data_IF_124848488748
#
_entry.id   IF_124848488748
#
_cell.length_a   1.000
_cell.length_b   1.000
_cell.length_c   1.000
_cell.angle_alpha   90.00
_cell.angle_beta   90.00
_cell.angle_gamma   90.00
#
_symmetry.space_group_name_H-M   'P 1'
#
loop_
_entity.id
_entity.type
_entity.pdbx_description
1 polymer ?
#
# COMPACT_ATOMS: atom_id res chain seq x y z
N UNK A 1 -2.89 -72.78 3.83
CA UNK A 1 -3.64 -72.42 4.30
C UNK A 1 -3.99 -71.31 4.13
N UNK A 2 -4.41 -70.58 3.13
CA UNK A 2 -4.22 -69.35 2.69
C UNK A 2 -5.43 -68.52 3.82
N UNK A 3 -5.21 -67.34 4.35
CA UNK A 3 -6.54 -66.15 5.05
C UNK A 3 -6.95 -65.08 4.19
N UNK A 4 -7.58 -65.03 4.16
CA UNK A 4 -8.53 -63.70 3.17
C UNK A 4 -8.24 -62.92 3.52
N UNK A 5 -8.03 -61.79 2.87
CA UNK A 5 -8.06 -60.48 2.00
C UNK A 5 -9.59 -59.83 2.72
N UNK A 6 -9.16 -59.01 3.88
CA UNK A 6 -10.86 -58.14 4.26
C UNK A 6 -10.69 -56.96 3.84
N UNK A 7 -10.58 -56.52 2.57
CA UNK A 7 -11.00 -54.99 2.33
C UNK A 7 -12.04 -54.00 2.81
N UNK A 8 -10.63 -53.00 3.80
CA UNK A 8 -11.25 -52.37 3.89
C UNK A 8 -11.23 -50.96 3.14
N UNK A 9 -12.10 -50.26 2.53
CA UNK A 9 -12.88 -49.32 1.73
C UNK A 9 -12.48 -47.81 2.86
N UNK A 10 -11.27 -47.24 3.03
CA UNK A 10 -11.39 -46.33 3.75
C UNK A 10 -12.28 -45.03 2.55
N UNK A 11 -13.11 -45.02 2.81
CA UNK A 11 -13.67 -43.68 2.33
C UNK A 11 -13.15 -42.66 2.65
N UNK A 12 -11.98 -41.66 1.90
CA UNK A 12 -11.43 -40.87 2.52
C UNK A 12 -12.16 -39.99 1.83
N UNK A 13 -13.48 -39.24 3.04
CA UNK A 13 -14.45 -38.04 2.77
C UNK A 13 -13.52 -36.84 2.71
N UNK A 14 -12.87 -36.35 1.77
CA UNK A 14 -12.45 -35.19 1.71
C UNK A 14 -13.06 -34.31 2.32
N UNK A 15 -13.35 -33.58 3.53
CA UNK A 15 -14.01 -32.46 3.83
C UNK A 15 -13.53 -31.44 3.15
N UNK A 16 -13.96 -31.10 1.64
CA UNK A 16 -13.73 -29.77 1.12
C UNK A 16 -14.33 -28.53 2.02
N UNK A 17 -13.70 -27.87 2.46
CA UNK A 17 -13.54 -26.71 3.63
C UNK A 17 -13.94 -25.73 2.20
N UNK A 18 -15.50 -25.52 2.72
CA UNK A 18 -15.51 -24.56 1.49
C UNK A 18 -14.61 -23.45 1.70
N UNK A 19 -14.03 -22.59 0.87
CA UNK A 19 -12.78 -22.13 0.44
C UNK A 19 -13.81 -20.34 1.21
N UNK A 20 -13.10 -19.24 1.71
CA UNK A 20 -14.29 -17.69 2.21
C UNK A 20 -14.06 -17.52 0.60
N UNK A 21 -15.57 -16.85 0.67
CA UNK A 21 -15.59 -16.29 -0.91
C UNK A 21 -15.12 -14.57 -0.47
N UNK A 22 -14.34 -14.52 -1.22
CA UNK A 22 -13.83 -12.69 -1.53
C UNK A 22 -14.32 -11.75 -2.19
N UNK A 23 -15.37 -10.91 -1.90
CA UNK A 23 -16.49 -10.17 -2.30
C UNK A 23 -15.20 -8.96 -2.97
N UNK A 24 -14.97 -8.43 -3.99
CA UNK A 24 -13.92 -7.62 -4.28
C UNK A 24 -14.49 -6.09 -5.24
N UNK A 25 -16.24 -6.20 -5.01
CA UNK A 25 -17.18 -5.46 -6.10
C UNK A 25 -18.55 -4.94 -5.68
N UNK A 26 -18.17 -4.78 -4.70
CA UNK A 26 -19.81 -4.62 -3.46
C UNK A 26 -20.63 -3.50 -3.91
N UNK A 27 -20.07 -2.76 -5.05
CA UNK A 27 -20.30 -1.17 -5.12
C UNK A 27 -19.28 -1.53 -6.07
N UNK A 28 -20.09 -0.09 -7.33
CA UNK A 28 -18.91 0.59 -8.16
C UNK A 28 -18.84 1.95 -7.70
N UNK A 29 -17.45 2.29 -7.69
CA UNK A 29 -16.82 3.52 -6.92
C UNK A 29 -17.61 4.50 -7.54
N UNK A 30 -17.24 4.81 -8.51
CA UNK A 30 -18.31 5.75 -9.62
C UNK A 30 -19.45 6.33 -8.98
N UNK A 31 -20.49 5.29 -8.94
CA UNK A 31 -21.54 5.50 -8.25
C UNK A 31 -21.58 5.99 -7.30
N UNK A 32 -20.82 5.23 -6.14
CA UNK A 32 -20.85 5.87 -4.72
C UNK A 32 -19.91 7.36 -4.42
N UNK A 33 -19.44 7.22 -5.36
CA UNK A 33 -18.60 8.74 -5.55
C UNK A 33 -19.84 10.10 -6.26
N UNK A 34 -20.65 9.37 -6.96
CA UNK A 34 -21.44 10.12 -7.25
C UNK A 34 -22.32 10.48 -6.67
N UNK A 35 -23.44 9.64 -5.70
CA UNK A 35 -23.77 9.81 -4.30
C UNK A 35 -23.26 10.55 -3.21
N UNK A 36 -21.85 10.64 -3.00
CA UNK A 36 -21.39 11.37 -1.92
C UNK A 36 -21.57 12.13 -2.14
N UNK A 37 -20.50 12.68 -3.27
CA UNK A 37 -20.67 14.33 -3.96
C UNK A 37 -21.85 15.02 -4.53
N UNK A 38 -22.72 14.63 -4.52
CA UNK A 38 -24.03 14.97 -4.90
C UNK A 38 -24.72 15.06 -3.71
N UNK A 39 -24.62 14.19 -2.77
CA UNK A 39 -25.21 14.32 -1.34
C UNK A 39 -25.60 15.47 -0.54
N UNK A 40 -26.10 16.14 -0.02
CA UNK A 40 -26.01 17.33 0.61
C UNK A 40 -25.74 16.75 1.78
N UNK A 41 -26.13 15.64 2.43
CA UNK A 41 -25.32 15.36 4.10
C UNK A 41 -24.10 15.11 4.11
N UNK A 42 -22.97 15.06 2.73
CA UNK A 42 -21.87 14.49 2.97
C UNK A 42 -20.95 15.58 2.49
N UNK A 43 -21.75 16.92 2.08
CA UNK A 43 -20.73 17.69 1.76
C UNK A 43 -19.88 18.55 2.84
N UNK A 44 -20.40 18.51 3.64
CA UNK A 44 -18.85 18.97 5.05
C UNK A 44 -17.92 17.77 5.40
N UNK A 45 -17.81 16.75 4.34
CA UNK A 45 -16.72 16.24 4.21
C UNK A 45 -15.89 16.26 3.32
N UNK A 46 -16.28 17.19 2.29
CA UNK A 46 -16.03 17.80 0.80
C UNK A 46 -15.61 19.16 1.12
N UNK A 47 -16.09 19.98 2.25
CA UNK A 47 -15.37 20.74 2.97
C UNK A 47 -13.87 21.37 2.68
N UNK A 48 -13.05 22.20 2.55
CA UNK A 48 -11.73 22.49 3.13
C UNK A 48 -12.00 22.53 4.57
N UNK A 49 -10.78 21.68 5.42
CA UNK A 49 -10.95 21.39 6.45
C UNK A 49 -10.47 23.31 7.12
N UNK A 50 -11.30 23.92 7.66
CA UNK A 50 -10.99 24.86 8.01
C UNK A 50 -9.75 25.28 8.84
N UNK A 51 -8.55 26.39 8.45
CA UNK A 51 -7.49 26.19 9.48
C UNK A 51 -8.14 26.12 11.58
N UNK A 52 -7.55 25.29 11.95
CA UNK A 52 -8.01 25.34 13.37
C UNK A 52 -7.17 26.59 14.44
N UNK A 53 -6.24 27.48 13.14
CA UNK A 53 -6.14 28.93 13.81
C UNK A 53 -7.43 29.42 14.30
N UNK A 54 -8.95 29.48 13.90
CA UNK A 54 -9.82 30.18 13.91
C UNK A 54 -10.39 29.75 15.04
N UNK A 55 -10.32 28.34 16.19
CA UNK A 55 -10.78 27.57 16.89
C UNK A 55 -9.98 27.60 18.04
N UNK A 56 -9.95 27.63 19.25
CA UNK A 56 -9.58 27.73 20.27
C UNK A 56 -9.38 26.86 21.06
N UNK A 57 -10.50 25.31 20.60
CA UNK A 57 -10.41 24.01 21.39
C UNK A 57 -10.12 23.22 20.60
N UNK A 58 -9.36 22.53 19.88
CA UNK A 58 -9.26 21.29 18.69
C UNK A 58 -8.51 20.50 19.74
N UNK A 59 -8.89 19.03 19.69
CA UNK A 59 -8.32 18.36 20.39
C UNK A 59 -6.76 18.22 19.71
N UNK A 60 -5.74 17.50 20.79
CA UNK A 60 -4.72 17.49 20.15
C UNK A 60 -4.72 16.54 18.77
N UNK A 61 -4.17 17.32 17.67
CA UNK A 61 -4.23 16.25 16.46
C UNK A 61 -3.41 14.90 17.29
N UNK A 62 -3.65 13.89 16.13
CA UNK A 62 -2.98 12.38 17.21
C UNK A 62 -1.46 12.08 16.58
N UNK A 63 -0.44 12.73 17.20
CA UNK A 63 0.49 13.06 16.74
C UNK A 63 0.91 11.45 15.87
N UNK A 64 1.89 11.27 15.50
CA UNK A 64 2.53 10.48 14.72
C UNK A 64 3.84 9.71 15.66
N UNK A 65 4.14 10.09 16.80
CA UNK A 65 4.44 9.85 18.05
C UNK A 65 4.37 9.07 18.94
N UNK A 66 2.77 8.65 18.97
CA UNK A 66 2.07 7.69 18.97
C UNK A 66 2.29 5.98 18.70
N UNK A 67 2.09 6.18 17.23
CA UNK A 67 2.68 5.17 16.07
C UNK A 67 4.38 5.29 16.46
N UNK A 68 5.24 6.03 16.15
CA UNK A 68 6.64 5.56 16.01
C UNK A 68 7.24 5.02 17.24
N UNK A 69 6.08 5.61 18.87
CA UNK A 69 6.37 4.73 20.15
C UNK A 69 6.00 3.10 20.22
N UNK A 70 4.81 3.08 19.51
CA UNK A 70 4.07 1.74 19.16
C UNK A 70 5.24 1.34 18.58
N UNK A 71 6.12 1.21 17.52
CA UNK A 71 6.88 0.43 16.83
C UNK A 71 8.06 0.20 17.46
N UNK A 72 8.54 1.11 18.61
CA UNK A 72 10.22 1.41 18.76
C UNK A 72 9.66 0.61 19.98
N UNK A 73 8.49 0.07 20.68
CA UNK A 73 8.55 -1.06 21.67
C UNK A 73 8.29 -2.05 20.96
N UNK A 74 7.66 -2.13 20.37
CA UNK A 74 7.25 -3.43 19.11
C UNK A 74 8.87 -3.55 18.18
N UNK A 75 10.38 -3.60 18.67
CA UNK A 75 11.15 -3.22 17.61
C UNK A 75 12.09 -4.96 17.27
N UNK A 76 11.10 -5.37 17.57
CA UNK A 76 11.17 -7.00 16.72
C UNK A 76 10.84 -7.05 15.43
N UNK A 77 9.65 -6.26 15.57
CA UNK A 77 8.66 -6.15 14.22
C UNK A 77 7.88 -7.25 13.81
N UNK A 78 7.69 -8.07 14.85
CA UNK A 78 6.58 -9.22 14.78
C UNK A 78 5.28 -9.12 14.74
N UNK A 79 4.67 -8.29 15.07
CA UNK A 79 3.29 -7.58 15.39
C UNK A 79 2.07 -7.95 14.47
N UNK A 80 2.71 -7.30 13.30
CA UNK A 80 1.74 -8.08 11.97
C UNK A 80 1.91 -9.27 11.03
N UNK A 81 0.99 -10.21 11.13
CA UNK A 81 1.37 -11.07 10.36
C UNK A 81 1.63 -11.44 8.83
N UNK A 82 2.09 -11.67 8.00
CA UNK A 82 2.41 -11.77 6.44
C UNK A 82 1.05 -11.30 6.00
N UNK A 83 0.44 -10.38 5.54
CA UNK A 83 -0.95 -10.48 5.02
C UNK A 83 -0.85 -11.47 3.44
N UNK A 84 -1.18 -12.34 3.25
CA UNK A 84 -1.02 -14.17 2.28
C UNK A 84 -2.46 -13.96 1.43
N UNK A 85 -3.54 -13.17 2.31
CA UNK A 85 -5.06 -13.19 1.53
C UNK A 85 -5.08 -12.34 0.93
N UNK A 86 -4.26 -10.81 0.82
CA UNK A 86 -4.60 -9.99 -0.36
C UNK A 86 -3.86 -10.92 -1.67
N UNK A 87 -3.71 -11.78 -1.79
CA UNK A 87 -3.33 -12.18 -3.08
C UNK A 87 -3.99 -13.02 -3.83
N UNK A 88 -5.06 -13.59 -2.78
CA UNK A 88 -6.36 -14.56 -2.77
C UNK A 88 -7.69 -13.16 -3.79
N UNK A 89 -7.35 -12.29 -2.96
CA UNK A 89 -8.68 -10.92 -2.20
C UNK A 89 -8.25 -10.24 -3.95
N UNK A 90 -7.47 -9.87 -4.38
CA UNK A 90 -6.76 -9.24 -5.15
C UNK A 90 -5.97 -9.78 -6.71
N UNK A 91 -6.25 -11.05 -7.15
CA UNK A 91 -5.50 -11.79 -7.85
C UNK A 91 -4.71 -10.84 -9.33
N UNK A 92 -5.47 -9.64 -9.29
CA UNK A 92 -4.84 -8.69 -10.42
C UNK A 92 -3.52 -7.86 -9.85
N UNK A 93 -2.81 -8.51 -8.63
CA UNK A 93 -1.90 -8.15 -7.89
C UNK A 93 -0.87 -8.92 -8.59
N UNK A 94 -1.13 -10.26 -8.94
CA UNK A 94 -0.70 -11.53 -9.60
C UNK A 94 -0.45 -11.96 -10.97
N UNK A 95 -1.51 -11.07 -11.42
CA UNK A 95 -1.56 -11.02 -13.08
C UNK A 95 -1.02 -10.34 -13.84
N UNK A 96 -0.48 -9.50 -13.88
CA UNK A 96 0.34 -8.44 -14.07
C UNK A 96 1.09 -8.83 -15.15
N UNK A 97 1.29 -9.06 -16.43
CA UNK A 97 2.05 -9.39 -17.43
C UNK A 97 3.36 -9.02 -17.84
N UNK A 98 3.31 -7.62 -17.40
CA UNK A 98 4.59 -6.01 -16.97
C UNK A 98 4.98 -6.14 -16.48
N UNK A 99 5.78 -5.47 -15.77
CA UNK A 99 6.39 -4.54 -14.47
C UNK A 99 5.88 -4.40 -14.54
N UNK A 100 5.07 -4.49 -12.66
CA UNK A 100 4.07 -4.00 -12.87
C UNK A 100 4.47 -2.81 -11.20
N UNK A 101 3.80 -1.74 -11.04
CA UNK A 101 4.68 -0.59 -9.61
C UNK A 101 3.43 -0.39 -8.46
N UNK A 102 3.97 -0.88 -7.34
CA UNK A 102 2.54 -1.00 -6.09
C UNK A 102 2.84 0.35 -5.31
N UNK A 103 2.27 1.38 -4.79
CA UNK A 103 2.69 2.45 -3.92
C UNK A 103 1.60 1.83 -2.85
N UNK A 104 2.40 1.47 -1.56
CA UNK A 104 2.10 1.21 -0.15
C UNK A 104 2.32 2.78 0.89
N UNK A 105 1.09 3.06 0.95
CA UNK A 105 0.99 3.95 2.01
C UNK A 105 0.56 3.81 3.30
N UNK A 106 1.37 3.73 4.49
CA UNK A 106 1.15 3.48 5.69
C UNK A 106 2.03 2.27 5.99
N UNK A 107 3.44 1.85 5.10
CA UNK A 107 3.66 0.25 5.18
C UNK A 107 3.85 -0.18 6.27
N UNK A 108 4.07 0.59 7.76
CA UNK A 108 4.37 -0.55 8.90
C UNK A 108 5.53 -0.95 8.64
N UNK A 109 5.37 -2.52 8.86
CA UNK A 109 6.50 -3.13 9.23
C UNK A 109 7.04 -4.00 7.86
N UNK A 110 5.88 -3.60 6.95
CA UNK A 110 6.03 -3.91 5.32
C UNK A 110 5.65 -5.51 5.25
N UNK A 111 4.40 -5.82 6.36
CA UNK A 111 3.82 -6.97 6.02
C UNK A 111 2.96 -7.43 4.74
N UNK A 112 2.44 -6.40 4.10
CA UNK A 112 1.63 -6.30 2.91
C UNK A 112 2.82 -6.97 1.93
N UNK A 113 3.90 -5.44 1.83
CA UNK A 113 5.10 -5.54 1.36
C UNK A 113 5.78 -6.79 0.65
N UNK A 114 6.08 -7.54 1.86
CA UNK A 114 6.58 -9.13 1.89
C UNK A 114 5.43 -9.94 0.59
N UNK A 115 4.48 -9.92 1.25
CA UNK A 115 3.31 -10.87 0.39
C UNK A 115 3.11 -10.81 -1.12
N UNK A 116 2.83 -8.86 -1.34
CA UNK A 116 3.29 -8.84 -2.86
C UNK A 116 4.56 -9.14 -3.79
N UNK A 117 6.00 -8.48 -2.76
CA UNK A 117 7.15 -8.63 -3.07
C UNK A 117 7.58 -10.83 -3.43
N UNK A 118 6.48 -11.10 -2.70
CA UNK A 118 7.12 -12.57 -2.98
C UNK A 118 5.61 -13.52 -4.17
N UNK A 119 4.59 -12.44 -4.62
CA UNK A 119 4.21 -12.99 -5.87
C UNK A 119 4.85 -13.35 -6.94
N UNK A 120 5.29 -12.26 -6.99
CA UNK A 120 5.83 -11.99 -8.79
C UNK A 120 7.10 -10.92 -8.35
N UNK A 121 8.31 -12.06 -9.25
CA UNK A 121 9.83 -10.81 -9.51
C UNK A 121 9.56 -9.95 -10.10
N UNK A 122 8.35 -9.75 -10.94
CA UNK A 122 8.28 -8.53 -11.36
C UNK A 122 7.46 -7.19 -11.09
N UNK A 123 7.38 -6.94 -9.63
CA UNK A 123 6.69 -6.34 -8.94
C UNK A 123 7.94 -5.43 -8.53
N UNK A 124 7.31 -4.02 -8.62
CA UNK A 124 8.45 -3.11 -7.80
C UNK A 124 7.26 -2.20 -6.80
N UNK A 125 7.63 -2.37 -5.22
CA UNK A 125 6.68 -1.50 -4.35
C UNK A 125 7.73 -0.36 -3.64
N UNK A 126 6.71 0.74 -3.93
CA UNK A 126 7.21 2.09 -3.52
C UNK A 126 6.66 1.63 -2.17
N UNK A 127 7.41 2.20 -0.68
CA UNK A 127 6.48 2.04 0.42
C UNK A 127 6.47 3.58 1.05
N UNK A 128 5.80 3.80 1.94
CA UNK A 128 6.10 5.08 2.50
C UNK A 128 5.10 5.49 3.77
N UNK A 129 6.18 5.71 4.85
CA UNK A 129 5.59 5.73 6.52
C UNK A 129 6.31 6.87 6.58
N UNK A 130 5.40 7.85 7.96
CA UNK A 130 5.71 9.12 8.66
C UNK A 130 6.67 8.55 9.75
N UNK A 131 7.17 7.49 9.77
CA UNK A 131 8.08 7.21 10.92
C UNK A 131 9.64 6.48 10.11
N UNK A 132 10.55 7.31 10.19
CA UNK A 132 11.79 6.23 9.50
C UNK A 132 12.27 5.14 10.01
N UNK A 133 11.83 5.10 11.45
CA UNK A 133 12.25 4.09 12.42
C UNK A 133 11.43 2.30 12.16
N UNK A 134 10.33 3.03 11.51
CA UNK A 134 9.45 1.75 10.64
C UNK A 134 9.87 1.27 9.57
N UNK A 135 9.90 2.40 9.02
CA UNK A 135 10.59 2.07 7.27
C UNK A 135 12.15 1.64 7.37
N UNK A 136 13.15 2.19 7.86
CA UNK A 136 14.19 0.99 8.41
C UNK A 136 13.96 -0.56 9.02
N UNK A 137 12.73 -0.78 10.08
CA UNK A 137 12.38 -1.90 10.07
C UNK A 137 12.22 -2.81 9.56
N UNK A 138 10.87 -2.27 8.18
CA UNK A 138 10.38 -3.11 6.93
C UNK A 138 11.45 -3.50 6.09
N UNK A 139 12.11 -2.29 5.79
CA UNK A 139 13.43 -2.95 4.79
C UNK A 139 14.14 -4.24 5.67
N UNK A 140 14.61 -3.87 6.78
CA UNK A 140 15.55 -4.93 7.53
C UNK A 140 14.55 -6.18 7.61
N UNK A 141 13.68 -6.49 7.66
CA UNK A 141 12.45 -7.42 7.58
C UNK A 141 12.48 -8.39 6.63
N UNK A 142 11.84 -7.45 5.40
CA UNK A 142 12.01 -7.76 3.96
C UNK A 142 12.75 -8.78 3.25
N UNK A 143 14.12 -7.32 3.52
CA UNK A 143 15.58 -8.14 3.34
C UNK A 143 16.27 -9.11 3.79
N UNK A 144 15.38 -9.26 5.06
CA UNK A 144 16.11 -10.96 5.60
C UNK A 144 15.48 -12.14 5.43
N UNK A 145 13.97 -11.42 4.93
CA UNK A 145 12.83 -12.54 4.30
C UNK A 145 13.58 -13.64 3.24
N UNK A 146 13.47 -14.68 3.30
CA UNK A 146 14.20 -16.22 2.50
C UNK A 146 13.00 -15.92 1.18
N UNK A 147 13.24 -16.04 0.42
CA UNK A 147 13.22 -15.88 -1.00
C UNK A 147 12.56 -14.71 -1.84
N UNK A 148 13.07 -13.29 -1.05
CA UNK A 148 12.81 -12.27 -1.57
C UNK A 148 14.23 -11.43 -1.94
N UNK A 149 13.95 -10.96 -3.36
CA UNK A 149 15.16 -10.39 -3.70
C UNK A 149 14.34 -8.83 -3.72
N UNK A 150 15.25 -7.76 -2.87
CA UNK A 150 14.43 -6.46 -2.64
C UNK A 150 15.80 -5.72 -3.54
N UNK A 151 16.58 -6.20 -4.41
CA UNK A 151 17.26 -5.53 -4.98
C UNK A 151 16.12 -4.36 -6.11
N UNK A 152 16.58 -3.18 -6.37
CA UNK A 152 15.90 -2.81 -7.26
C UNK A 152 14.29 -2.44 -7.23
N UNK A 153 14.26 -3.40 -5.91
CA UNK A 153 12.38 -3.84 -5.94
C UNK A 153 11.55 -3.35 -4.98
N UNK A 154 12.17 -3.17 -3.65
CA UNK A 154 11.51 -2.28 -2.64
C UNK A 154 12.01 -0.80 -2.54
N UNK A 155 12.13 0.31 -2.52
CA UNK A 155 11.64 1.72 -2.53
C UNK A 155 10.71 1.80 -1.43
N UNK A 156 11.39 2.01 -0.16
CA UNK A 156 11.01 2.68 1.04
C UNK A 156 11.59 4.16 0.98
N UNK A 157 10.27 4.87 1.62
CA UNK A 157 10.66 6.33 1.45
C UNK A 157 9.60 7.26 2.55
N UNK A 158 10.12 8.23 2.97
CA UNK A 158 9.65 8.71 4.22
C UNK A 158 8.88 9.99 3.72
N UNK A 159 7.40 9.25 4.50
CA UNK A 159 6.39 10.62 3.62
C UNK A 159 5.22 10.66 5.21
N UNK A 160 4.64 11.79 5.52
CA UNK A 160 3.57 11.68 6.10
C UNK A 160 2.49 12.06 5.48
N UNK A 161 1.49 11.38 4.53
CA UNK A 161 0.73 11.86 3.28
C UNK A 161 -0.36 12.52 4.34
N UNK A 162 -0.86 12.72 5.00
CA UNK A 162 -1.76 13.74 6.03
C UNK A 162 -1.11 15.25 6.13
N UNK A 163 -0.05 15.51 5.35
CA UNK A 163 0.81 16.86 5.33
C UNK A 163 1.56 17.19 4.43
N UNK A 164 1.83 16.19 3.47
CA UNK A 164 3.27 16.13 2.50
C UNK A 164 2.32 15.67 0.93
N UNK A 165 2.68 16.28 -0.24
CA UNK A 165 1.92 16.11 -1.15
C UNK A 165 3.00 14.98 -1.57
N UNK A 166 2.88 13.86 -2.75
CA UNK A 166 3.94 13.29 -3.05
C UNK A 166 4.78 13.70 -4.56
N UNK A 167 6.24 13.31 -3.87
CA UNK A 167 7.38 13.71 -4.53
C UNK A 167 7.27 13.69 -5.98
N UNK A 168 7.72 14.55 -6.82
CA UNK A 168 8.22 14.28 -8.08
C UNK A 168 8.78 13.53 -8.73
N UNK A 169 9.73 13.14 -7.97
CA UNK A 169 10.46 11.54 -8.67
C UNK A 169 9.14 10.67 -8.48
N UNK A 170 8.00 10.39 -7.48
CA UNK A 170 7.14 9.90 -7.64
C UNK A 170 5.88 9.68 -9.46
N UNK A 171 5.87 11.07 -9.10
CA UNK A 171 4.37 11.44 -9.88
C UNK A 171 5.38 12.82 -10.28
N UNK A 172 5.86 13.15 -11.49
CA UNK A 172 6.29 14.73 -12.39
C UNK A 172 5.12 15.20 -12.49
N UNK A 173 4.83 16.66 -12.55
CA UNK A 173 3.72 17.11 -13.35
C UNK A 173 3.83 17.14 -14.35
N UNK A 174 5.22 17.03 -15.12
CA UNK A 174 5.04 16.79 -16.96
C UNK A 174 4.41 15.94 -16.56
N UNK A 175 4.84 14.71 -16.55
CA UNK A 175 4.65 12.79 -16.90
C UNK A 175 2.56 12.83 -16.32
N UNK A 176 2.00 13.69 -15.61
CA UNK A 176 0.96 13.37 -15.36
C UNK A 176 0.31 14.48 -16.13
N UNK A 177 0.41 15.01 -17.14
CA UNK A 177 -0.24 15.86 -18.26
C UNK A 177 -0.39 14.59 -19.37
N UNK A 178 0.85 13.39 -19.69
CA UNK A 178 0.65 12.92 -21.09
C UNK A 178 -0.08 11.75 -20.50
N UNK A 179 -0.68 11.22 -19.37
CA UNK A 179 -1.71 9.79 -19.15
C UNK A 179 -3.12 10.12 -18.89
N UNK A 180 -3.47 11.67 -19.19
CA UNK A 180 -4.42 12.04 -19.50
C UNK A 180 -5.03 12.35 -17.84
N UNK A 181 -5.86 13.80 -18.31
CA UNK A 181 -6.54 14.53 -18.01
C UNK A 181 -7.74 13.70 -16.15
N UNK A 182 -7.52 13.62 -15.26
CA UNK A 182 -8.31 12.92 -14.34
C UNK A 182 -7.68 13.67 -12.86
N UNK A 183 -6.08 14.23 -12.97
CA UNK A 183 -5.76 13.76 -11.56
C UNK A 183 -5.44 15.51 -11.39
N UNK A 184 -6.67 16.53 -11.80
CA UNK A 184 -5.87 18.02 -11.98
C UNK A 184 -6.58 18.40 -10.44
N UNK A 185 -7.30 17.99 -9.72
CA UNK A 185 -7.73 18.21 -8.20
C UNK A 185 -7.06 17.81 -7.25
N UNK A 186 -5.97 17.80 -6.96
CA UNK A 186 -5.19 17.24 -5.89
C UNK A 186 -4.24 18.29 -5.48
N UNK A 187 -3.94 19.10 -6.42
CA UNK A 187 -2.24 19.85 -6.02
C UNK A 187 -2.73 21.32 -5.95
N UNK A 188 -2.58 22.18 -4.93
CA UNK A 188 -2.40 23.34 -4.84
C UNK A 188 -1.37 23.85 -5.06
N UNK A 189 -1.57 25.18 -6.05
CA UNK A 189 0.02 25.80 -6.41
C UNK A 189 1.39 26.25 -5.69
N UNK A 190 0.64 26.35 -4.48
CA UNK A 190 1.85 27.78 -3.48
C UNK A 190 2.71 26.47 -2.96
N UNK A 191 3.74 25.84 -2.85
CA UNK A 191 5.04 25.48 -2.57
C UNK A 191 6.04 24.95 -3.28
N UNK A 192 6.81 26.10 -3.64
CA UNK A 192 8.69 25.62 -4.00
C UNK A 192 8.45 25.01 -2.83
N UNK A 193 9.31 24.15 -2.75
CA UNK A 193 9.80 22.85 -1.83
C UNK A 193 11.17 22.64 -2.66
N UNK A 194 11.90 22.30 -1.87
CA UNK A 194 13.54 22.05 -2.12
C UNK A 194 13.80 20.74 -2.54
N UNK A 195 15.05 20.39 -3.25
CA UNK A 195 15.32 19.47 -4.32
C UNK A 195 15.94 18.39 -3.77
N UNK A 196 14.58 17.37 -3.05
CA UNK A 196 15.42 16.41 -2.81
C UNK A 196 15.90 15.27 -3.87
N UNK A 197 17.04 14.83 -3.65
CA UNK A 197 18.02 13.96 -4.25
C UNK A 197 16.97 13.13 -5.13
N UNK A 198 17.95 12.92 -6.71
CA UNK A 198 17.36 12.16 -7.48
C UNK A 198 17.29 10.58 -6.82
N UNK A 199 16.64 10.03 -6.60
CA UNK A 199 16.26 8.79 -5.96
C UNK A 199 17.55 7.83 -6.95
N UNK A 200 18.11 7.38 -6.55
CA UNK A 200 19.50 5.89 -7.01
C UNK A 200 18.52 5.13 -7.90
N UNK A 201 17.71 4.80 -7.71
CA UNK A 201 16.72 3.44 -8.54
C UNK A 201 16.24 4.02 -9.56
N UNK A 202 16.10 5.80 -9.80
CA UNK A 202 15.45 6.08 -11.07
C UNK A 202 16.65 6.43 -12.26
N UNK A 203 16.30 5.97 -13.49
CA UNK A 203 17.54 5.67 -14.32
C UNK A 203 17.98 7.14 -14.81
N UNK A 204 19.04 6.87 -15.37
CA UNK A 204 19.54 8.13 -15.90
C UNK A 204 19.10 9.54 -16.92
N UNK A 205 18.10 9.19 -16.96
CA UNK A 205 17.38 10.01 -17.97
C UNK A 205 15.49 9.95 -17.76
N UNK A 206 15.37 9.27 -16.59
CA UNK A 206 14.23 8.80 -16.47
C UNK A 206 13.70 10.07 -15.28
N UNK A 207 12.86 10.98 -15.48
CA UNK A 207 12.60 12.26 -14.66
C UNK A 207 11.72 11.66 -13.48
N UNK A 208 10.68 10.60 -13.35
CA UNK A 208 9.40 9.85 -12.24
C UNK A 208 9.82 8.64 -12.76
N UNK A 209 9.13 7.78 -11.73
CA UNK A 209 8.85 6.37 -11.54
C UNK A 209 7.49 6.30 -12.57
N UNK A 210 6.81 7.11 -13.06
CA UNK A 210 6.21 7.40 -14.07
C UNK A 210 4.95 7.02 -13.96
N UNK A 211 4.04 6.99 -12.37
CA UNK A 211 2.92 6.41 -12.31
C UNK A 211 3.09 4.94 -11.31
N UNK A 212 1.90 4.76 -10.96
CA UNK A 212 1.59 3.30 -10.34
C UNK A 212 0.36 2.46 -10.49
N UNK A 213 0.54 1.29 -10.74
CA UNK A 213 -0.31 0.40 -11.30
C UNK A 213 -1.72 0.39 -10.30
N UNK A 214 -0.90 -0.25 -8.88
CA UNK A 214 -1.64 -0.43 -7.67
C UNK A 214 -1.41 0.84 -6.88
N UNK A 215 -2.37 1.33 -5.69
CA UNK A 215 -2.11 1.80 -4.23
C UNK A 215 -2.54 0.72 -3.05
N UNK A 216 -2.10 0.11 -2.25
CA UNK A 216 -2.56 -0.45 -0.98
C UNK A 216 -2.34 0.69 0.10
N UNK A 217 -3.82 1.02 0.90
CA UNK A 217 -2.95 1.05 2.24
C UNK A 217 -4.03 0.26 3.30
N UNK A 218 -3.35 -0.81 4.10
CA UNK A 218 -3.79 -1.46 4.96
C UNK A 218 -3.39 -1.95 6.28
N UNK A 219 -2.95 -0.36 6.78
CA UNK A 219 -2.07 -0.28 7.95
C UNK A 219 -3.11 0.49 9.08
#
# INVERSE_FOLDING_TARGET
MEVEEAGGEVENAGKDEAEAEYHSRDFEWEDLKEEVESGPVFSYHLSPFLDPAASTTSPPQPSSEAWRSFHRRHASGKFFKERRYLLKEFPELCSSKDHAKVLEVGCGNGSTAVSILRSSERITVFACDCSKDTLEKAYEIISNTKGINIKDRFHPFLMDVSKETFPDWLFCKACQTSLGKAAASLLDPSHHGIREEHPVFLGENQCCAGGMDFITMVD
#
